data_IF_191721512506
#
_entry.id   IF_191721512506
#
_cell.length_a   1.000
_cell.length_b   1.000
_cell.length_c   1.000
_cell.angle_alpha   90.00
_cell.angle_beta   90.00
_cell.angle_gamma   90.00
#
_symmetry.space_group_name_H-M   'P 1'
#
loop_
_entity.id
_entity.type
_entity.pdbx_description
1 polymer ?
#
# COMPACT_ATOMS: atom_id res chain seq x y z
N UNK A 1 -5.93 -39.02 -15.24
CA UNK A 1 -6.60 -38.72 -13.53
C UNK A 1 -5.88 -37.48 -12.92
N UNK A 2 -4.38 -37.44 -13.28
CA UNK A 2 -3.77 -36.79 -12.47
C UNK A 2 -3.66 -34.78 -13.53
N UNK A 3 -3.50 -34.79 -14.58
CA UNK A 3 -3.83 -33.91 -15.13
C UNK A 3 -4.89 -33.01 -14.95
N UNK A 4 -6.00 -33.20 -14.93
CA UNK A 4 -7.14 -32.40 -14.42
C UNK A 4 -7.39 -31.95 -12.97
N UNK A 5 -6.88 -32.59 -12.15
CA UNK A 5 -6.87 -32.70 -10.92
C UNK A 5 -5.70 -31.62 -10.32
N UNK A 6 -4.41 -31.14 -11.39
CA UNK A 6 -3.27 -30.24 -11.61
C UNK A 6 -4.02 -29.30 -12.06
N UNK A 7 -4.81 -29.07 -13.21
CA UNK A 7 -5.75 -28.05 -13.74
C UNK A 7 -6.27 -27.48 -12.66
N UNK A 8 -7.05 -27.92 -12.00
CA UNK A 8 -8.17 -27.68 -10.85
C UNK A 8 -7.45 -26.76 -9.44
N UNK A 9 -6.23 -27.74 -9.01
CA UNK A 9 -5.47 -26.90 -8.70
C UNK A 9 -5.03 -25.80 -8.73
N UNK A 10 -4.29 -25.50 -10.24
CA UNK A 10 -3.77 -24.58 -10.67
C UNK A 10 -4.42 -23.02 -10.49
N UNK A 11 -5.93 -23.29 -10.92
CA UNK A 11 -7.06 -22.59 -11.45
C UNK A 11 -7.46 -22.18 -9.97
N UNK A 12 -7.53 -22.91 -9.19
CA UNK A 12 -7.94 -22.30 -7.98
C UNK A 12 -6.40 -21.70 -7.43
N UNK A 13 -5.20 -22.22 -7.28
CA UNK A 13 -4.22 -20.83 -6.94
C UNK A 13 -4.30 -20.09 -7.62
N UNK A 14 -4.21 -19.65 -9.14
CA UNK A 14 -4.67 -18.57 -9.61
C UNK A 14 -5.26 -17.88 -9.38
N UNK A 15 -6.68 -18.04 -9.49
CA UNK A 15 -7.79 -17.24 -8.87
C UNK A 15 -7.45 -16.87 -7.28
N UNK A 16 -6.75 -17.50 -6.47
CA UNK A 16 -6.71 -16.84 -5.23
C UNK A 16 -5.66 -15.10 -5.28
N UNK A 17 -4.45 -15.91 -6.41
CA UNK A 17 -3.89 -14.82 -6.05
C UNK A 17 -4.50 -13.51 -6.71
N UNK A 18 -5.36 -13.54 -7.72
CA UNK A 18 -5.84 -12.70 -8.49
C UNK A 18 -6.93 -11.98 -7.35
N UNK A 19 -7.61 -12.58 -6.47
CA UNK A 19 -8.47 -12.11 -5.70
C UNK A 19 -7.52 -11.25 -4.27
N UNK A 20 -6.34 -11.61 -4.50
CA UNK A 20 -5.30 -11.25 -2.78
C UNK A 20 -4.92 -9.86 -3.75
N UNK A 21 -4.59 -9.93 -5.36
CA UNK A 21 -4.11 -8.42 -5.72
C UNK A 21 -4.99 -7.72 -5.80
N UNK A 22 -6.50 -7.99 -6.42
CA UNK A 22 -7.98 -7.60 -6.40
C UNK A 22 -7.95 -6.58 -5.31
N UNK A 23 -7.91 -7.22 -3.79
CA UNK A 23 -7.89 -6.67 -2.79
C UNK A 23 -7.35 -5.46 -2.60
N UNK A 24 -5.75 -6.13 -2.43
CA UNK A 24 -4.88 -4.96 -2.48
C UNK A 24 -4.77 -3.67 -3.56
N UNK A 25 -5.36 -3.78 -4.30
CA UNK A 25 -5.35 -2.85 -5.41
C UNK A 25 -6.51 -2.45 -4.82
N UNK A 26 -7.23 -2.37 -4.32
CA UNK A 26 -8.73 -1.72 -4.09
C UNK A 26 -8.31 -0.80 -2.49
N UNK A 27 -7.87 -1.74 -1.77
CA UNK A 27 -7.17 -0.79 -0.52
C UNK A 27 -6.49 0.26 -1.02
N UNK A 28 -5.77 0.24 -2.23
CA UNK A 28 -4.67 1.17 -2.20
C UNK A 28 -5.81 2.00 -3.10
N UNK A 29 -6.17 2.06 -3.46
CA UNK A 29 -7.52 3.03 -4.59
C UNK A 29 -8.10 3.67 -3.61
N UNK A 30 -8.73 3.01 -2.29
CA UNK A 30 -9.46 3.76 -1.40
C UNK A 30 -8.82 4.79 -0.40
N UNK A 31 -7.63 4.34 -0.17
CA UNK A 31 -6.52 5.11 -0.07
C UNK A 31 -6.17 6.71 -0.82
N UNK A 32 -6.16 6.08 -2.03
CA UNK A 32 -6.10 7.73 -2.83
C UNK A 32 -6.97 8.23 -3.16
N UNK A 33 -8.38 7.50 -2.62
CA UNK A 33 -9.85 8.45 -2.65
C UNK A 33 -9.61 9.43 -1.46
N UNK A 34 -9.28 8.99 -0.30
CA UNK A 34 -9.34 9.46 0.80
C UNK A 34 -8.33 10.50 0.35
N UNK A 35 -6.95 10.15 0.47
CA UNK A 35 -6.07 11.21 -0.07
C UNK A 35 -6.67 12.65 -0.59
N UNK A 36 -8.02 12.70 -1.50
CA UNK A 36 -8.36 13.46 -2.55
C UNK A 36 -9.52 14.51 -1.69
N UNK A 37 -9.51 13.98 -0.66
CA UNK A 37 -10.79 14.82 0.27
C UNK A 37 -9.71 15.05 1.47
N UNK A 38 -8.81 14.92 1.40
CA UNK A 38 -7.68 15.93 2.49
C UNK A 38 -7.01 17.39 1.48
N UNK A 39 -7.98 18.10 2.35
CA UNK A 39 -7.69 19.52 1.85
C UNK A 39 -7.16 20.50 2.47
N UNK A 40 -5.82 21.28 2.13
CA UNK A 40 -5.39 22.32 2.79
C UNK A 40 -3.90 21.91 2.13
N UNK A 41 -2.80 22.96 2.55
CA UNK A 41 -1.94 23.17 1.80
C UNK A 41 -0.41 22.39 2.79
N UNK A 42 -0.05 21.30 2.27
CA UNK A 42 1.04 20.49 2.91
C UNK A 42 2.10 20.93 3.47
N UNK A 43 2.91 20.89 4.36
CA UNK A 43 4.20 20.87 4.20
C UNK A 43 5.29 20.75 3.26
N UNK A 44 5.75 22.09 3.12
CA UNK A 44 6.83 21.58 1.79
C UNK A 44 8.07 20.35 2.18
N UNK A 45 8.81 20.42 3.32
CA UNK A 45 9.45 19.68 3.96
C UNK A 45 9.11 18.18 3.96
N UNK A 46 7.73 18.10 4.60
CA UNK A 46 7.06 16.36 4.23
C UNK A 46 6.58 15.90 3.18
N UNK A 47 6.19 16.71 2.37
CA UNK A 47 6.07 16.67 0.87
C UNK A 47 7.69 16.09 0.10
N UNK A 48 8.70 17.09 0.20
CA UNK A 48 9.93 16.41 -0.14
C UNK A 48 10.86 15.40 0.73
N UNK A 49 10.33 15.57 2.00
CA UNK A 49 10.53 13.94 2.51
C UNK A 49 10.14 12.78 1.97
N UNK A 50 8.91 12.89 1.40
CA UNK A 50 8.08 11.65 0.69
C UNK A 50 8.39 11.71 -0.86
N UNK A 51 8.93 12.68 -1.49
CA UNK A 51 9.36 12.92 -2.63
C UNK A 51 10.82 11.70 -2.95
N UNK A 52 11.62 12.20 -1.96
CA UNK A 52 12.53 11.12 -1.44
C UNK A 52 12.81 10.10 -1.81
N UNK A 53 11.71 9.55 -0.49
CA UNK A 53 11.64 8.32 -0.30
C UNK A 53 10.61 7.83 -1.58
N UNK A 54 10.10 8.19 -2.15
CA UNK A 54 9.83 7.14 -3.81
C UNK A 54 10.69 7.12 -4.23
N UNK A 55 11.54 8.19 -4.35
CA UNK A 55 12.98 8.40 -5.71
C UNK A 55 13.47 7.13 -5.21
N UNK A 56 13.73 6.88 -3.93
CA UNK A 56 14.92 5.73 -3.43
C UNK A 56 14.32 4.61 -3.68
N UNK A 57 13.03 4.15 -3.33
CA UNK A 57 12.25 2.83 -3.79
C UNK A 57 12.40 3.21 -4.96
N UNK A 58 11.70 3.54 -6.25
CA UNK A 58 11.88 3.64 -7.36
C UNK A 58 13.89 3.59 -7.71
N UNK A 59 14.62 3.98 -7.35
CA UNK A 59 15.78 3.56 -7.87
C UNK A 59 16.27 1.96 -7.26
N UNK A 60 15.49 1.55 -6.23
CA UNK A 60 16.01 0.29 -5.58
C UNK A 60 15.46 -0.63 -6.48
N UNK A 61 13.91 -0.64 -7.09
CA UNK A 61 13.45 -1.17 -8.25
C UNK A 61 14.13 -1.70 -9.28
N UNK A 62 14.49 -0.50 -9.89
CA UNK A 62 15.47 -0.52 -11.55
C UNK A 62 16.76 -1.11 -11.06
N UNK A 63 17.07 -1.02 -10.05
CA UNK A 63 18.43 -1.77 -9.76
C UNK A 63 18.28 -3.40 -9.65
N UNK A 64 16.94 -3.72 -8.78
CA UNK A 64 16.26 -5.20 -8.50
C UNK A 64 16.02 -5.48 -9.95
N UNK A 65 16.08 -5.26 -10.57
CA UNK A 65 15.85 -5.90 -12.06
C UNK A 65 16.28 -5.47 -13.27
N UNK A 66 17.64 -4.94 -12.84
CA UNK A 66 18.71 -4.73 -14.07
C UNK A 66 18.22 -3.34 -14.78
N UNK A 67 17.23 -2.84 -14.68
CA UNK A 67 16.69 -1.80 -15.65
C UNK A 67 17.40 -0.62 -15.72
N UNK A 68 18.10 -0.08 -16.77
CA UNK A 68 18.32 1.37 -16.48
C UNK A 68 17.51 2.45 -17.03
N UNK A 69 17.42 3.97 -16.55
CA UNK A 69 16.51 4.55 -16.17
C UNK A 69 16.41 5.54 -17.60
N UNK A 70 17.31 5.30 -18.28
CA UNK A 70 17.36 6.33 -19.44
C UNK A 70 16.80 5.05 -20.43
N UNK A 71 16.74 3.74 -20.70
CA UNK A 71 15.49 2.81 -21.10
C UNK A 71 14.08 3.09 -20.90
N UNK A 72 13.96 2.77 -19.11
CA UNK A 72 13.27 3.18 -18.88
C UNK A 72 12.09 4.48 -19.51
N UNK A 73 12.65 5.25 -19.28
CA UNK A 73 12.07 6.49 -20.01
C UNK A 73 12.14 6.46 -21.64
N UNK A 74 12.83 5.77 -22.52
CA UNK A 74 12.44 5.82 -23.57
C UNK A 74 11.49 4.93 -23.65
N UNK A 75 10.94 3.28 -22.77
CA UNK A 75 9.94 2.50 -23.20
C UNK A 75 8.86 3.62 -22.65
N UNK A 76 8.75 4.53 -21.60
CA UNK A 76 7.70 5.23 -21.47
C UNK A 76 7.26 6.00 -22.54
N UNK A 77 8.02 7.03 -23.17
CA UNK A 77 7.68 7.88 -23.87
C UNK A 77 7.97 9.18 -22.96
N UNK A 78 8.77 9.46 -22.01
CA UNK A 78 8.61 10.50 -20.92
C UNK A 78 9.71 11.29 -20.93
N UNK A 79 10.15 12.75 -20.36
CA UNK A 79 11.29 13.24 -20.31
C UNK A 79 11.26 13.07 -18.82
N UNK A 80 12.70 13.05 -18.26
CA UNK A 80 12.92 13.03 -16.88
C UNK A 80 12.25 14.07 -16.18
N UNK A 81 12.09 15.57 -16.79
CA UNK A 81 11.23 16.57 -15.81
C UNK A 81 9.84 16.42 -16.02
N UNK A 82 9.14 15.50 -16.67
CA UNK A 82 7.62 14.92 -16.69
C UNK A 82 7.70 13.61 -15.75
N UNK A 83 8.99 12.81 -15.62
CA UNK A 83 8.50 12.07 -14.57
C UNK A 83 9.13 12.60 -13.30
N UNK A 84 9.91 13.52 -13.16
CA UNK A 84 10.37 14.01 -11.76
C UNK A 84 8.67 14.47 -11.43
N UNK A 85 8.22 15.37 -12.10
CA UNK A 85 6.90 15.62 -11.97
C UNK A 85 5.98 15.06 -11.58
N UNK A 86 5.39 14.07 -12.06
CA UNK A 86 4.59 12.47 -12.13
C UNK A 86 5.32 12.19 -10.68
N UNK A 87 6.19 11.76 -10.32
CA UNK A 87 7.11 11.35 -9.14
C UNK A 87 6.34 12.02 -7.86
N UNK A 88 6.82 13.58 -7.99
CA UNK A 88 6.44 14.17 -7.18
C UNK A 88 4.64 14.50 -6.69
N UNK A 89 3.75 14.61 -7.51
CA UNK A 89 2.09 14.17 -7.41
C UNK A 89 1.94 13.34 -7.24
N UNK A 90 2.87 11.91 -7.54
CA UNK A 90 2.47 10.50 -6.49
C UNK A 90 2.92 10.49 -4.99
N UNK A 91 4.21 11.21 -5.27
CA UNK A 91 4.53 11.45 -3.41
C UNK A 91 4.01 12.16 -2.35
N UNK A 92 3.23 13.60 -3.38
CA UNK A 92 2.28 13.94 -2.62
C UNK A 92 0.93 13.97 -2.17
N UNK A 93 0.18 13.01 -3.14
CA UNK A 93 -1.02 11.80 -2.76
C UNK A 93 -0.82 10.42 -2.16
N UNK A 94 0.11 10.03 -2.10
CA UNK A 94 0.64 9.24 -0.53
C UNK A 94 0.65 9.65 0.04
N UNK A 95 1.17 10.85 0.97
CA UNK A 95 1.69 11.58 1.85
C UNK A 95 -0.12 12.16 2.13
N UNK A 96 -1.02 12.82 1.03
CA UNK A 96 -2.32 12.71 1.40
C UNK A 96 -3.13 11.84 2.14
N UNK A 97 -2.85 10.75 1.40
CA UNK A 97 -3.68 9.50 1.76
C UNK A 97 -3.30 8.99 3.50
N UNK A 98 -1.98 9.22 3.49
CA UNK A 98 -1.79 8.60 4.50
C UNK A 98 -1.77 9.53 6.41
N UNK A 99 -1.87 10.88 5.46
CA UNK A 99 -2.87 11.92 6.36
C UNK A 99 -4.26 11.57 6.65
N UNK A 100 -5.05 11.31 5.66
CA UNK A 100 -6.26 11.08 5.70
C UNK A 100 -6.85 9.63 6.60
N UNK A 101 -6.03 9.22 5.99
CA UNK A 101 -5.89 7.56 7.25
C UNK A 101 -5.49 7.86 9.14
N UNK A 102 -4.42 8.48 9.35
CA UNK A 102 -4.34 9.27 10.69
C UNK A 102 -5.40 10.11 10.92
N UNK A 103 -5.98 11.02 9.68
CA UNK A 103 -7.61 11.86 10.41
C UNK A 103 -8.71 10.92 10.83
N UNK A 104 -8.95 10.04 10.05
CA UNK A 104 -9.96 8.54 10.44
C UNK A 104 -9.08 7.66 11.81
N UNK A 105 -8.29 7.81 11.99
CA UNK A 105 -7.73 6.95 13.20
C UNK A 105 -8.36 8.24 14.39
N UNK A 106 -7.76 9.32 14.35
CA UNK A 106 -8.35 10.60 15.07
C UNK A 106 -9.57 10.76 15.92
N UNK A 107 -10.18 10.76 14.30
CA UNK A 107 -11.70 11.08 14.62
C UNK A 107 -12.67 9.85 15.28
N UNK A 108 -11.93 8.49 14.62
CA UNK A 108 -12.61 7.41 15.11
C UNK A 108 -12.03 6.37 16.19
N UNK A 109 -11.32 6.94 16.93
CA UNK A 109 -10.54 6.60 17.92
C UNK A 109 -9.64 5.44 17.86
N UNK A 110 -9.17 5.02 16.91
CA UNK A 110 -8.47 3.44 16.47
C UNK A 110 -7.33 3.89 16.92
N UNK A 111 -6.72 4.50 17.48
CA UNK A 111 -5.16 4.71 18.37
C UNK A 111 -4.74 3.54 18.99
N UNK A 112 -3.84 3.04 19.12
CA UNK A 112 -3.45 1.87 20.19
C UNK A 112 -3.11 2.29 21.32
N UNK A 113 -3.66 1.92 22.37
CA UNK A 113 -3.26 1.75 23.70
C UNK A 113 -1.81 1.62 23.94
N UNK A 114 -1.16 2.11 24.71
CA UNK A 114 0.46 1.72 25.62
C UNK A 114 0.57 0.52 25.69
N UNK A 115 -0.46 -0.58 26.44
CA UNK A 115 -0.38 -1.78 26.16
C UNK A 115 -0.53 -2.68 25.14
N UNK A 116 -1.30 -2.25 23.73
CA UNK A 116 -1.09 -2.88 22.74
C UNK A 116 0.17 -2.29 22.06
N UNK A 117 1.15 -1.02 22.07
CA UNK A 117 2.13 -1.14 21.49
C UNK A 117 3.17 -1.54 22.30
N UNK A 118 3.17 -1.84 23.62
CA UNK A 118 3.81 -2.69 24.42
C UNK A 118 3.81 -4.02 23.49
N UNK A 119 2.24 -5.20 23.53
CA UNK A 119 2.70 -6.14 23.27
C UNK A 119 2.87 -6.58 21.77
N UNK A 120 2.62 -5.42 20.68
CA UNK A 120 3.53 -5.21 19.47
C UNK A 120 5.43 -5.16 19.33
N UNK A 121 5.61 -4.38 20.47
CA UNK A 121 7.05 -4.57 20.66
C UNK A 121 7.65 -5.83 20.90
N UNK A 122 7.02 -6.55 21.99
CA UNK A 122 7.25 -8.41 22.49
C UNK A 122 7.54 -9.13 21.65
N UNK A 123 6.06 -8.65 20.71
CA UNK A 123 6.29 -9.90 19.21
C UNK A 123 7.46 -10.22 18.31
N UNK A 124 8.27 -8.83 18.59
CA UNK A 124 9.55 -8.09 18.01
C UNK A 124 10.44 -8.83 18.94
N UNK A 125 10.90 -9.98 18.27
CA UNK A 125 11.87 -10.94 19.04
C UNK A 125 13.66 -10.18 18.58
N UNK A 126 13.51 -9.13 20.07
CA UNK A 126 15.11 -8.42 20.18
C UNK A 126 14.99 -7.56 21.51
N UNK A 127 16.02 -7.53 21.93
CA UNK A 127 16.63 -6.79 22.86
C UNK A 127 16.99 -5.33 22.71
N UNK A 128 16.02 -4.62 21.90
CA UNK A 128 16.50 -3.40 21.19
C UNK A 128 15.45 -2.21 21.74
N UNK A 129 16.36 -1.57 22.60
CA UNK A 129 16.02 -0.48 22.94
C UNK A 129 15.32 1.00 21.76
N UNK A 130 13.83 0.85 21.27
CA UNK A 130 13.68 1.44 20.15
C UNK A 130 13.64 3.25 20.56
N UNK A 131 13.93 3.92 19.87
CA UNK A 131 13.99 5.06 19.99
C UNK A 131 13.02 5.83 19.91
N UNK A 132 12.57 6.83 20.72
CA UNK A 132 11.23 7.18 20.84
C UNK A 132 10.48 7.88 18.87
N UNK A 133 11.28 7.84 18.44
CA UNK A 133 10.85 8.00 17.34
C UNK A 133 10.03 7.29 16.36
N UNK A 134 10.81 6.04 16.79
CA UNK A 134 10.10 4.35 16.47
C UNK A 134 9.14 3.81 16.73
N UNK A 135 8.87 4.05 18.20
CA UNK A 135 7.69 4.42 18.21
C UNK A 135 6.62 5.04 18.22
N UNK A 136 6.51 6.39 17.92
CA UNK A 136 5.84 7.28 16.96
C UNK A 136 5.47 6.15 15.88
N UNK A 137 6.33 6.43 15.15
CA UNK A 137 6.28 5.52 13.78
C UNK A 137 5.20 3.81 13.92
N UNK A 138 5.95 3.35 15.24
CA UNK A 138 5.09 1.76 15.70
C UNK A 138 3.26 2.74 15.59
N UNK A 139 3.19 3.50 16.33
CA UNK A 139 1.84 3.37 17.18
C UNK A 139 0.98 4.12 15.74
N UNK A 140 1.44 5.33 14.93
CA UNK A 140 1.14 5.44 13.55
C UNK A 140 0.52 4.47 12.23
N UNK A 141 1.85 3.66 12.39
CA UNK A 141 1.62 2.30 11.88
C UNK A 141 0.28 1.35 11.72
N UNK A 142 0.24 1.30 13.42
CA UNK A 142 -0.77 0.37 13.76
C UNK A 142 -2.40 1.33 13.33
N UNK A 143 -2.07 2.29 13.69
CA UNK A 143 -3.29 3.33 13.63
C UNK A 143 -3.97 3.32 12.34
N UNK A 144 -3.15 3.68 11.19
CA UNK A 144 -3.14 3.54 9.96
C UNK A 144 -3.56 2.27 8.96
N UNK A 145 -3.50 1.44 10.04
CA UNK A 145 -3.80 0.13 9.58
C UNK A 145 -5.08 -0.36 10.01
N UNK A 146 -5.66 0.10 11.34
CA UNK A 146 -6.94 0.25 11.60
C UNK A 146 -7.63 1.26 11.30
N UNK A 147 -7.79 2.35 10.78
CA UNK A 147 -8.19 3.36 9.92
C UNK A 147 -8.40 2.64 8.57
N UNK A 148 -6.99 1.89 7.87
CA UNK A 148 -7.59 1.76 6.41
C UNK A 148 -8.50 -0.11 6.85
N UNK A 149 -8.77 -0.32 7.88
CA UNK A 149 -9.40 -1.68 7.49
C UNK A 149 -10.99 -0.71 7.83
N UNK A 150 -10.94 -0.10 8.59
CA UNK A 150 -12.13 0.74 9.15
C UNK A 150 -13.03 1.69 7.64
N UNK A 151 -12.08 2.32 7.21
CA UNK A 151 -12.32 2.71 6.02
C UNK A 151 -13.19 1.52 5.05
N UNK A 152 -12.18 0.69 4.95
CA UNK A 152 -12.44 -0.59 3.94
C UNK A 152 -14.11 -1.30 4.30
N UNK A 153 -14.37 -1.17 5.58
CA UNK A 153 -15.62 -2.26 5.98
C UNK A 153 -16.87 -1.21 6.13
N UNK A 154 -16.36 0.52 5.85
CA UNK A 154 -17.29 0.95 5.60
C UNK A 154 -17.70 1.53 3.96
N UNK A 155 -16.92 1.40 3.20
CA UNK A 155 -16.88 1.49 1.51
C UNK A 155 -17.56 -0.04 0.81
N UNK A 156 -17.86 0.51 -0.58
CA UNK A 156 -18.67 -0.04 -1.15
C UNK A 156 -17.31 -0.46 -2.06
N UNK A 157 -17.29 -2.06 -2.06
CA UNK A 157 -16.14 -2.13 -3.03
C UNK A 157 -17.41 -3.42 -4.00
N UNK A 158 -16.48 -2.95 -5.49
CA UNK A 158 -16.86 -4.35 -6.32
C UNK A 158 -16.48 -5.42 -5.88
N UNK A 159 -17.27 -6.86 -6.29
CA UNK A 159 -16.79 -7.83 -5.71
C UNK A 159 -16.02 -8.72 -6.54
N UNK A 160 -15.42 -9.39 -6.36
CA UNK A 160 -13.86 -10.05 -7.03
C UNK A 160 -14.85 -11.03 -8.13
N UNK A 161 -14.00 -11.03 -9.33
CA UNK A 161 -14.43 -11.69 -10.28
C UNK A 161 -15.31 -13.66 -10.02
N UNK A 162 -16.34 -14.10 -10.52
CA UNK A 162 -16.56 -15.23 -9.90
C UNK A 162 -15.59 -16.78 -10.08
N UNK A 163 -15.53 -17.45 -8.68
CA UNK A 163 -14.78 -18.24 -9.30
C UNK A 163 -14.97 -19.21 -10.33
N UNK A 164 -13.18 -19.41 -11.32
CA UNK A 164 -14.05 -20.30 -12.74
C UNK A 164 -14.54 -21.68 -12.31
N UNK A 165 -15.73 -21.32 -13.04
CA UNK A 165 -16.19 -23.03 -12.77
C UNK A 165 -15.70 -24.22 -13.84
N UNK A 166 -14.87 -25.29 -13.62
CA UNK A 166 -14.87 -25.93 -13.93
C UNK A 166 -15.32 -26.47 -14.70
N UNK A 167 -15.78 -26.04 -15.96
CA UNK A 167 -17.09 -26.87 -16.88
C UNK A 167 -16.29 -28.62 -17.27
N UNK A 168 -17.45 -29.36 -16.79
CA UNK A 168 -16.91 -30.88 -17.07
C UNK A 168 -17.75 -30.53 -18.52
N UNK A 169 -16.29 -30.58 -19.11
CA UNK A 169 -16.48 -31.62 -20.80
C UNK A 169 -16.40 -33.12 -20.93
N UNK A 170 -17.55 -33.42 -20.92
CA UNK A 170 -17.87 -34.78 -20.97
C UNK A 170 -17.47 -35.45 -22.17
#
# INVERSE_FOLDING_TARGET
>A
MYKRQLRDRVAREIYKTRCAQAETLAERELVYQLGGEVKGALPKQLVAGNYFAEQREFNLRMQANNINFDQYLKVQGQTVEQFRAELHAQAEQKLRGRLGLLLVAETEHLWPTEAEVQAALEGWNGERTFPSNDLRKLRQGIASQRAAAFVRAHSTLTPPPEEPVVVETV
#
